data_IF_189690676020
#
_entry.id   IF_189690676020
#
_cell.length_a   1.000
_cell.length_b   1.000
_cell.length_c   1.000
_cell.angle_alpha   90.00
_cell.angle_beta   90.00
_cell.angle_gamma   90.00
#
_symmetry.space_group_name_H-M   'P 1'
#
loop_
_entity.id
_entity.type
_entity.pdbx_description
1 polymer ?
#
# COMPACT_ATOMS: atom_id res chain seq x y z
N UNK A 1 -26.86 -0.28 2.77
CA UNK A 1 -27.75 -1.59 3.84
C UNK A 1 -26.85 -2.49 2.98
N UNK A 2 -26.09 -3.45 4.09
CA UNK A 2 -26.11 -5.09 4.52
C UNK A 2 -24.87 -5.16 4.88
N UNK A 3 -25.19 -4.93 6.40
CA UNK A 3 -23.99 -5.68 7.89
C UNK A 3 -23.77 -6.92 7.29
N UNK A 4 -22.22 -7.19 6.74
CA UNK A 4 -22.15 -9.10 7.08
C UNK A 4 -21.27 -9.03 8.86
N UNK A 5 -21.48 -9.22 10.11
CA UNK A 5 -20.75 -9.32 11.28
C UNK A 5 -20.35 -11.04 10.80
N UNK A 6 -19.27 -11.39 10.97
CA UNK A 6 -18.79 -13.10 11.51
C UNK A 6 -18.09 -12.77 12.52
N UNK A 7 -18.51 -13.37 13.32
CA UNK A 7 -18.60 -13.37 14.44
C UNK A 7 -17.47 -15.01 14.58
N UNK A 8 -15.68 -14.72 15.56
CA UNK A 8 -15.23 -15.71 15.84
C UNK A 8 -15.29 -15.94 16.83
N UNK A 9 -15.60 -17.15 17.27
CA UNK A 9 -15.50 -18.02 18.96
C UNK A 9 -14.09 -18.38 18.93
N UNK A 10 -13.38 -17.49 20.22
CA UNK A 10 -12.16 -18.07 20.72
C UNK A 10 -12.45 -19.44 21.62
N UNK A 11 -11.47 -19.73 20.92
CA UNK A 11 -11.61 -21.52 21.62
C UNK A 11 -10.25 -21.65 23.31
N UNK A 12 -10.59 -21.13 24.42
CA UNK A 12 -9.67 -21.39 25.13
C UNK A 12 -9.34 -22.46 26.04
N UNK A 13 -8.83 -23.24 25.82
CA UNK A 13 -8.19 -24.49 26.15
C UNK A 13 -6.85 -24.15 27.31
N UNK A 14 -7.59 -23.91 28.54
CA UNK A 14 -6.84 -24.12 29.70
C UNK A 14 -6.26 -25.37 30.26
N UNK A 15 -4.56 -25.37 30.50
CA UNK A 15 -3.88 -26.32 30.80
C UNK A 15 -3.35 -26.41 32.38
N UNK A 16 -4.10 -27.33 32.96
CA UNK A 16 -3.94 -27.11 34.66
C UNK A 16 -2.54 -28.09 34.95
N UNK A 17 -1.82 -27.77 35.60
CA UNK A 17 -0.78 -27.84 36.60
C UNK A 17 -1.15 -28.74 37.61
N UNK A 18 -0.87 -29.50 38.14
CA UNK A 18 -0.72 -30.09 38.84
C UNK A 18 0.36 -31.82 39.22
N UNK A 19 1.06 -31.63 40.19
CA UNK A 19 1.73 -33.15 40.82
C UNK A 19 3.14 -32.61 41.01
N UNK A 20 3.16 -32.20 42.55
CA UNK A 20 4.57 -32.25 43.02
C UNK A 20 4.45 -33.94 43.40
N UNK A 21 5.87 -34.45 43.13
CA UNK A 21 6.33 -36.09 44.05
C UNK A 21 7.81 -36.01 43.84
N UNK A 22 8.55 -35.68 45.06
CA UNK A 22 9.35 -36.24 45.53
C UNK A 22 9.88 -37.26 45.89
N UNK A 23 11.04 -38.22 45.78
CA UNK A 23 11.85 -39.49 46.04
C UNK A 23 13.18 -39.75 45.13
N UNK A 24 14.46 -39.64 45.88
CA UNK A 24 15.67 -40.19 45.99
C UNK A 24 16.03 -41.30 45.00
N UNK A 25 17.00 -40.96 44.63
CA UNK A 25 18.32 -41.70 44.25
C UNK A 25 18.49 -42.86 45.05
N UNK A 26 18.82 -44.16 44.43
CA UNK A 26 20.54 -44.44 43.82
C UNK A 26 20.66 -45.00 42.53
N UNK A 27 21.71 -44.92 42.22
CA UNK A 27 23.07 -45.79 41.57
C UNK A 27 22.75 -45.80 39.72
N UNK A 28 23.47 -45.29 39.06
CA UNK A 28 23.99 -45.65 37.39
C UNK A 28 24.05 -46.99 37.13
N UNK A 29 23.91 -47.49 35.78
CA UNK A 29 24.51 -47.90 34.59
C UNK A 29 25.09 -47.16 33.66
N UNK A 30 25.94 -46.41 33.30
CA UNK A 30 26.62 -46.02 32.44
C UNK A 30 26.18 -47.36 31.03
N UNK A 31 25.09 -46.08 29.81
CA UNK A 31 25.17 -46.70 28.72
C UNK A 31 25.62 -46.14 27.38
N UNK A 32 26.08 -46.71 26.68
CA UNK A 32 27.47 -46.45 25.49
C UNK A 32 26.66 -45.35 24.53
N UNK A 33 27.33 -44.28 24.20
CA UNK A 33 26.43 -43.15 22.74
C UNK A 33 25.43 -43.59 22.25
N UNK A 34 24.88 -42.14 22.54
CA UNK A 34 24.01 -41.73 21.92
C UNK A 34 24.93 -40.63 20.74
N UNK A 35 24.77 -41.21 19.58
CA UNK A 35 25.31 -40.65 17.96
C UNK A 35 24.01 -39.34 17.99
N UNK A 36 24.88 -38.43 17.98
CA UNK A 36 25.05 -36.93 17.31
C UNK A 36 24.26 -36.84 16.20
N UNK A 37 22.84 -37.05 15.98
CA UNK A 37 22.41 -36.68 14.90
C UNK A 37 23.15 -35.20 13.96
N UNK A 38 23.25 -35.39 13.16
CA UNK A 38 23.80 -33.98 12.18
C UNK A 38 22.76 -33.22 12.34
N UNK A 39 23.01 -32.03 12.97
CA UNK A 39 22.28 -30.91 13.11
C UNK A 39 21.93 -30.43 11.83
N UNK A 40 20.79 -29.74 11.41
CA UNK A 40 20.37 -29.87 9.70
C UNK A 40 21.13 -28.11 9.71
N UNK A 41 21.63 -28.06 8.31
CA UNK A 41 22.16 -26.87 7.99
C UNK A 41 21.06 -25.30 8.15
N UNK A 42 21.90 -24.89 9.30
CA UNK A 42 20.41 -23.72 9.51
C UNK A 42 21.07 -22.67 8.53
N UNK A 43 19.85 -22.34 7.71
CA UNK A 43 19.68 -21.20 7.02
C UNK A 43 20.40 -19.98 7.44
N UNK A 44 21.39 -19.39 6.96
CA UNK A 44 21.99 -18.12 7.61
C UNK A 44 20.35 -16.85 7.86
N UNK A 45 20.52 -16.69 8.94
CA UNK A 45 19.54 -15.98 9.31
C UNK A 45 19.79 -14.14 8.57
N UNK A 46 19.45 -13.84 7.75
CA UNK A 46 19.91 -12.33 7.08
C UNK A 46 19.51 -11.21 8.10
N UNK A 47 20.58 -10.60 7.83
CA UNK A 47 20.55 -9.30 8.58
C UNK A 47 19.55 -8.08 8.46
N UNK A 48 19.50 -7.12 9.55
CA UNK A 48 18.26 -6.46 9.40
C UNK A 48 18.56 -5.39 8.27
N UNK A 49 20.01 -5.16 7.38
CA UNK A 49 20.12 -4.52 6.33
C UNK A 49 19.50 -5.13 5.22
N UNK A 50 19.58 -6.65 4.85
CA UNK A 50 19.96 -7.51 3.92
C UNK A 50 18.43 -7.29 3.63
N UNK A 51 17.30 -7.81 5.25
CA UNK A 51 15.62 -7.56 5.20
C UNK A 51 15.12 -6.75 4.29
N UNK A 52 15.57 -5.20 4.90
CA UNK A 52 15.33 -3.77 4.26
C UNK A 52 15.57 -3.61 2.43
N UNK A 53 16.73 -4.33 2.47
CA UNK A 53 16.88 -3.92 0.88
C UNK A 53 16.03 -5.07 0.12
N UNK A 54 15.60 -6.37 0.61
CA UNK A 54 14.99 -7.16 -0.54
C UNK A 54 13.40 -6.51 0.15
N UNK A 55 13.11 -5.87 1.06
CA UNK A 55 11.82 -5.04 1.00
C UNK A 55 11.65 -3.99 0.37
N UNK A 56 12.88 -3.21 -0.11
CA UNK A 56 13.01 -2.11 -0.87
C UNK A 56 13.00 -2.62 -2.41
N UNK A 57 13.48 -3.64 -2.89
CA UNK A 57 13.74 -4.13 -3.87
C UNK A 57 12.20 -4.79 -4.40
N UNK A 58 11.88 -5.50 -3.63
CA UNK A 58 10.33 -6.24 -3.57
C UNK A 58 9.04 -4.88 -3.67
N UNK A 59 9.79 -3.99 -3.08
CA UNK A 59 8.09 -2.94 -2.78
C UNK A 59 8.67 -2.01 -4.79
N UNK A 60 9.96 -1.57 -5.15
CA UNK A 60 10.12 -1.18 -5.97
C UNK A 60 9.60 -2.32 -7.52
N UNK A 61 10.17 -3.45 -7.69
CA UNK A 61 9.19 -4.73 -8.67
C UNK A 61 7.54 -4.11 -8.61
N UNK A 62 7.02 -4.45 -7.77
CA UNK A 62 5.88 -4.16 -7.22
C UNK A 62 5.23 -3.11 -7.93
N UNK A 63 6.36 -1.80 -7.68
CA UNK A 63 5.36 -0.48 -8.63
C UNK A 63 5.40 -0.48 -9.75
N UNK A 64 6.64 -0.93 -10.44
CA UNK A 64 7.01 -1.48 -11.77
C UNK A 64 6.35 -2.34 -12.39
N UNK A 65 5.56 -3.55 -11.95
CA UNK A 65 4.87 -4.02 -12.21
C UNK A 65 3.41 -3.25 -12.00
N UNK A 66 3.12 -2.26 -11.02
CA UNK A 66 1.93 -1.94 -11.39
C UNK A 66 1.76 -1.17 -12.28
N UNK A 67 2.64 0.08 -12.65
CA UNK A 67 2.96 1.02 -13.54
C UNK A 67 2.87 0.29 -14.94
N UNK A 68 3.30 -0.54 -15.19
CA UNK A 68 3.32 -1.30 -16.23
C UNK A 68 1.88 -2.03 -16.95
N UNK A 69 1.02 -2.26 -15.64
CA UNK A 69 -0.03 -2.93 -15.95
C UNK A 69 -1.01 -1.39 -16.21
N UNK A 70 -0.72 -0.43 -15.55
CA UNK A 70 -1.59 1.21 -15.89
C UNK A 70 -1.32 0.85 -17.11
N UNK A 71 -0.04 0.88 -17.70
CA UNK A 71 0.62 1.66 -19.11
C UNK A 71 -0.34 0.54 -20.58
N UNK A 72 -0.49 -0.96 -19.93
CA UNK A 72 -0.69 -1.42 -20.99
C UNK A 72 -2.33 -1.45 -21.05
N UNK A 73 -3.39 -0.98 -19.61
CA UNK A 73 -4.54 -0.92 -20.01
C UNK A 73 -5.13 0.13 -20.64
N UNK A 74 -4.37 1.32 -20.95
CA UNK A 74 -5.10 2.11 -21.46
C UNK A 74 -4.30 2.28 -22.96
N UNK A 75 -5.42 3.05 -23.57
CA UNK A 75 -5.51 3.48 -24.90
C UNK A 75 -4.54 4.30 -25.47
N UNK A 76 -4.37 4.52 -26.83
CA UNK A 76 -3.16 5.40 -27.09
C UNK A 76 -3.60 7.13 -26.74
N UNK A 77 -4.70 7.27 -26.99
CA UNK A 77 -5.39 8.78 -26.42
C UNK A 77 -5.11 8.76 -25.12
N UNK A 78 -5.61 7.92 -24.53
CA UNK A 78 -5.11 8.33 -22.79
C UNK A 78 -3.78 8.23 -22.20
N UNK A 79 -3.09 7.57 -23.18
CA UNK A 79 -1.37 8.05 -23.39
C UNK A 79 -0.95 8.76 -23.63
N UNK A 80 -1.61 9.33 -24.95
CA UNK A 80 -1.11 10.99 -25.17
C UNK A 80 -2.24 12.31 -24.38
N UNK A 81 -2.89 11.84 -24.10
CA UNK A 81 -4.03 13.16 -22.80
C UNK A 81 -2.78 13.28 -21.30
N UNK A 82 -2.37 12.00 -21.34
CA UNK A 82 -1.47 11.90 -19.76
C UNK A 82 -0.13 13.01 -20.02
N UNK A 83 0.24 13.21 -21.20
CA UNK A 83 1.31 13.89 -21.53
C UNK A 83 0.56 15.19 -21.42
N UNK A 84 -0.44 16.15 -21.40
CA UNK A 84 -0.49 17.35 -21.40
C UNK A 84 -0.51 17.83 -20.18
N UNK A 85 0.11 18.69 -19.41
CA UNK A 85 -0.13 19.34 -18.97
C UNK A 85 -0.57 21.19 -18.87
N UNK A 86 -1.49 21.28 -19.13
CA UNK A 86 -2.01 22.54 -19.20
C UNK A 86 -2.74 23.48 -18.44
N UNK A 87 -2.91 24.46 -19.06
CA UNK A 87 -3.52 25.89 -18.16
C UNK A 87 -4.94 25.28 -17.82
N UNK A 88 -5.40 25.70 -16.56
CA UNK A 88 -6.78 25.12 -16.15
C UNK A 88 -7.83 26.21 -16.94
N UNK A 89 -8.76 25.34 -18.14
CA UNK A 89 -9.72 26.66 -18.78
C UNK A 89 -10.45 27.26 -17.98
N UNK A 90 -11.12 28.07 -18.14
CA UNK A 90 -12.40 29.20 -17.83
C UNK A 90 -13.35 28.45 -17.41
N UNK A 91 -13.68 27.55 -18.42
CA UNK A 91 -14.97 27.09 -18.57
C UNK A 91 -14.80 25.51 -18.92
N UNK A 92 -15.49 23.95 -18.52
CA UNK A 92 -15.31 22.83 -19.09
C UNK A 92 -14.47 22.28 -18.18
N UNK A 93 -13.71 22.98 -16.84
CA UNK A 93 -12.44 22.38 -16.05
C UNK A 93 -12.20 21.03 -16.11
N UNK A 94 -13.18 20.38 -15.61
CA UNK A 94 -13.78 19.19 -15.01
C UNK A 94 -14.18 17.79 -16.47
N UNK A 95 -15.24 18.70 -17.48
CA UNK A 95 -14.91 18.15 -18.24
C UNK A 95 -13.94 17.55 -19.08
N UNK A 96 -12.97 18.54 -19.72
CA UNK A 96 -11.90 18.62 -20.50
C UNK A 96 -10.99 17.34 -19.86
N UNK A 97 -11.01 17.19 -18.39
CA UNK A 97 -10.21 16.52 -18.09
C UNK A 97 -10.51 14.51 -18.48
N UNK A 98 -11.61 14.24 -18.12
CA UNK A 98 -12.35 13.36 -18.99
C UNK A 98 -12.45 13.05 -20.52
N UNK A 99 -12.62 14.30 -21.42
CA UNK A 99 -12.56 14.18 -22.89
C UNK A 99 -11.46 14.30 -23.46
N UNK A 100 -10.05 14.46 -22.58
CA UNK A 100 -8.72 14.49 -23.48
C UNK A 100 -8.12 14.16 -22.13
N UNK A 101 -8.49 13.38 -21.16
CA UNK A 101 -7.43 12.55 -20.51
C UNK A 101 -6.27 13.33 -19.91
N UNK A 102 -6.34 14.44 -19.55
CA UNK A 102 -5.29 14.96 -19.01
C UNK A 102 -4.50 14.58 -17.93
N UNK A 103 -3.50 14.57 -18.51
CA UNK A 103 -2.34 14.72 -17.22
C UNK A 103 -2.36 15.62 -15.78
N UNK A 104 -2.75 16.72 -16.41
CA UNK A 104 -2.49 17.72 -14.89
C UNK A 104 -2.88 19.14 -15.67
N UNK A 105 -3.49 20.04 -14.75
CA UNK A 105 -3.55 21.33 -14.74
C UNK A 105 -2.85 22.70 -13.82
N UNK A 106 -2.17 23.58 -14.75
CA UNK A 106 -1.79 24.77 -13.89
C UNK A 106 -2.40 25.16 -13.69
N UNK A 107 -2.50 25.94 -12.41
CA UNK A 107 -3.50 26.53 -11.87
C UNK A 107 -3.05 28.58 -11.78
N UNK A 108 -3.61 29.24 -11.76
CA UNK A 108 -3.24 30.79 -12.12
C UNK A 108 -4.16 31.79 -10.80
N UNK A 109 -3.64 32.52 -10.95
CA UNK A 109 -4.19 34.00 -9.56
C UNK A 109 -5.66 33.44 -10.26
N UNK A 110 -6.58 33.60 -10.86
CA UNK A 110 -7.93 33.38 -11.28
C UNK A 110 -8.44 31.93 -10.94
N UNK A 111 -7.42 31.08 -10.69
CA UNK A 111 -8.42 29.44 -10.68
C UNK A 111 -8.81 29.86 -8.75
N UNK A 112 -8.22 30.43 -8.26
CA UNK A 112 -8.18 30.65 -6.75
C UNK A 112 -9.43 31.28 -6.51
N UNK A 113 -10.03 32.14 -7.81
CA UNK A 113 -11.39 32.99 -7.20
C UNK A 113 -12.42 32.23 -7.97
N UNK A 114 -13.87 33.15 -7.39
CA UNK A 114 -15.15 32.86 -7.46
C UNK A 114 -15.07 34.74 -7.33
N UNK A 115 -15.51 35.02 -8.78
CA UNK A 115 -15.63 36.53 -9.07
C UNK A 115 -14.03 37.16 -8.56
N UNK A 116 -14.47 38.22 -8.11
CA UNK A 116 -13.44 38.83 -7.44
C UNK A 116 -12.80 38.83 -6.13
N UNK A 117 -13.98 37.49 -5.44
CA UNK A 117 -13.47 37.14 -4.43
C UNK A 117 -12.39 35.54 -4.40
N UNK A 118 -11.43 35.75 -3.02
CA UNK A 118 -10.77 34.55 -3.15
C UNK A 118 -11.04 33.70 -2.36
N UNK A 119 -11.57 32.17 -2.87
CA UNK A 119 -11.35 30.90 -2.59
C UNK A 119 -11.36 30.75 -1.26
N UNK A 120 -12.13 30.28 -0.49
CA UNK A 120 -11.87 30.12 1.40
C UNK A 120 -10.81 28.32 0.75
N UNK A 121 -10.09 28.05 1.85
CA UNK A 121 -9.54 26.52 1.70
C UNK A 121 -10.40 25.04 1.26
N UNK A 122 -11.74 25.34 1.78
CA UNK A 122 -12.15 24.49 1.93
C UNK A 122 -12.91 24.55 0.17
N UNK A 123 -13.96 25.06 -0.15
CA UNK A 123 -13.65 25.99 -1.17
C UNK A 123 -12.66 25.38 -2.77
N UNK A 124 -11.82 25.83 -2.37
CA UNK A 124 -10.05 25.50 -3.01
C UNK A 124 -9.90 23.93 -3.54
N UNK A 125 -10.24 22.99 -1.72
CA UNK A 125 -10.23 21.89 -1.66
C UNK A 125 -10.92 21.08 -2.72
N UNK A 126 -11.99 21.31 -2.92
CA UNK A 126 -13.46 20.88 -3.40
C UNK A 126 -13.41 20.79 -4.57
N UNK A 127 -12.81 22.28 -5.45
CA UNK A 127 -12.95 22.53 -6.31
C UNK A 127 -11.50 21.34 -6.90
N UNK A 128 -10.29 20.90 -5.97
CA UNK A 128 -9.22 20.18 -6.58
C UNK A 128 -9.85 18.76 -6.72
N UNK A 129 -10.71 18.34 -5.66
CA UNK A 129 -11.33 16.82 -5.28
C UNK A 129 -12.63 16.74 -6.38
N UNK A 130 -12.84 17.69 -7.17
CA UNK A 130 -13.82 17.86 -8.20
C UNK A 130 -12.89 17.68 -9.50
N UNK A 131 -11.73 17.96 -9.86
CA UNK A 131 -10.80 17.83 -10.83
C UNK A 131 -10.38 15.91 -10.83
N UNK A 132 -9.59 15.85 -9.68
CA UNK A 132 -9.87 14.66 -9.45
C UNK A 132 -10.68 13.50 -9.60
N UNK A 133 -12.01 13.40 -9.04
CA UNK A 133 -12.64 12.91 -9.85
C UNK A 133 -13.46 12.71 -10.70
N UNK A 134 -12.91 13.64 -11.68
CA UNK A 134 -13.01 13.33 -13.07
C UNK A 134 -11.67 13.00 -13.90
N UNK A 135 -11.02 12.32 -13.64
CA UNK A 135 -9.63 11.92 -13.71
C UNK A 135 -9.76 10.44 -13.69
N UNK A 136 -9.33 9.88 -14.65
CA UNK A 136 -9.25 7.98 -14.61
C UNK A 136 -7.71 8.14 -13.89
N UNK A 137 -6.98 9.15 -14.16
CA UNK A 137 -5.35 8.69 -13.75
C UNK A 137 -5.36 9.98 -12.79
N UNK A 138 -4.78 9.78 -11.66
CA UNK A 138 -4.48 11.17 -10.32
C UNK A 138 -3.77 12.13 -11.37
N UNK A 139 -4.63 13.78 -11.11
CA UNK A 139 -4.51 14.54 -12.16
C UNK A 139 -2.90 15.25 -11.35
N UNK A 140 -2.34 15.67 -12.42
CA UNK A 140 -1.20 16.66 -11.83
C UNK A 140 -1.78 18.13 -11.41
N UNK A 141 -1.45 18.97 -10.32
CA UNK A 141 -1.83 20.40 -10.20
C UNK A 141 -0.61 21.23 -9.27
N UNK A 142 -0.26 22.31 -10.74
CA UNK A 142 0.93 22.92 -9.92
C UNK A 142 0.13 24.46 -10.00
#
# INVERSE_FOLDING_TARGET
MKRFLAALLAALTVFTLTGCGKTENPAEPVTPGQAEEPAAPTEPELTPEEIAEQERLAAEKAREERLQGLLDSMTLEEKVGQLFFVRCPETNAVEDISTYHLGGYLLFGRDYKDGDSWLTWEQFIQKIESYQDAAAIPLFIG
#
